data_IF_178913918250
#
_entry.id   IF_178913918250
#
_cell.length_a   1.000
_cell.length_b   1.000
_cell.length_c   1.000
_cell.angle_alpha   90.00
_cell.angle_beta   90.00
_cell.angle_gamma   90.00
#
_symmetry.space_group_name_H-M   'P 1'
#
loop_
_entity.id
_entity.type
_entity.pdbx_description
1 polymer ?
#
# COMPACT_ATOMS: atom_id res chain seq x y z
N UNK A 1 -44.02 -31.69 -14.52
CA UNK A 1 -42.97 -31.08 -14.31
C UNK A 1 -42.09 -32.10 -13.92
N UNK A 2 -41.36 -32.82 -14.94
CA UNK A 2 -40.14 -33.97 -14.96
C UNK A 2 -38.20 -33.20 -15.36
N UNK A 3 -37.75 -32.23 -14.35
CA UNK A 3 -36.68 -31.88 -14.57
C UNK A 3 -35.61 -32.91 -15.05
N UNK A 4 -35.62 -32.96 -16.16
CA UNK A 4 -34.73 -34.28 -17.23
C UNK A 4 -33.20 -34.18 -16.08
N UNK A 5 -32.93 -36.13 -16.47
CA UNK A 5 -31.90 -36.25 -15.10
C UNK A 5 -30.43 -35.49 -15.61
N UNK A 6 -30.76 -35.13 -16.74
CA UNK A 6 -29.82 -34.43 -17.86
C UNK A 6 -29.31 -33.23 -17.33
N UNK A 7 -30.44 -32.14 -17.08
CA UNK A 7 -29.74 -31.15 -16.54
C UNK A 7 -29.35 -31.15 -15.08
N UNK A 8 -29.10 -32.07 -14.31
CA UNK A 8 -28.61 -32.23 -12.91
C UNK A 8 -27.31 -32.92 -13.40
N UNK A 9 -27.06 -33.27 -14.37
CA UNK A 9 -25.90 -34.18 -14.66
C UNK A 9 -24.57 -32.90 -15.24
N UNK A 10 -25.82 -31.75 -15.98
CA UNK A 10 -24.77 -30.89 -16.79
C UNK A 10 -24.49 -29.97 -15.50
N UNK A 11 -25.49 -29.94 -14.51
CA UNK A 11 -24.94 -28.78 -13.42
C UNK A 11 -23.57 -29.38 -12.55
N UNK A 12 -23.51 -30.62 -12.34
CA UNK A 12 -22.68 -31.27 -11.16
C UNK A 12 -21.74 -31.17 -11.62
N UNK A 13 -21.51 -31.41 -13.31
CA UNK A 13 -20.26 -31.64 -14.11
C UNK A 13 -19.86 -30.23 -14.40
N UNK A 14 -20.62 -29.45 -14.38
CA UNK A 14 -20.23 -28.07 -15.01
C UNK A 14 -20.02 -27.64 -13.44
N UNK A 15 -20.35 -27.54 -12.39
CA UNK A 15 -19.93 -27.22 -10.84
C UNK A 15 -18.02 -27.81 -10.27
N UNK A 16 -17.69 -28.74 -11.06
CA UNK A 16 -17.08 -30.00 -10.86
C UNK A 16 -15.56 -29.24 -11.69
N UNK A 17 -16.23 -29.24 -12.79
CA UNK A 17 -15.22 -28.41 -13.77
C UNK A 17 -14.54 -26.96 -13.37
N UNK A 18 -15.91 -26.26 -12.72
CA UNK A 18 -15.52 -24.05 -12.55
C UNK A 18 -14.45 -25.29 -11.31
N UNK A 19 -14.90 -26.06 -10.10
CA UNK A 19 -14.27 -26.42 -8.63
C UNK A 19 -12.51 -26.57 -9.35
N UNK A 20 -12.02 -27.35 -9.95
CA UNK A 20 -10.87 -27.65 -10.76
C UNK A 20 -10.17 -26.98 -11.16
N UNK A 21 -10.87 -25.85 -12.23
CA UNK A 21 -10.42 -24.47 -13.26
C UNK A 21 -10.20 -23.67 -11.78
N UNK A 22 -10.53 -23.83 -10.73
CA UNK A 22 -10.34 -22.65 -9.55
C UNK A 22 -9.11 -23.14 -9.45
N UNK A 23 -7.80 -22.13 -9.77
CA UNK A 23 -6.75 -22.22 -9.55
C UNK A 23 -6.75 -21.66 -7.91
N UNK A 24 -6.27 -22.00 -6.99
CA UNK A 24 -5.70 -21.55 -6.12
C UNK A 24 -4.71 -20.26 -6.68
N UNK A 25 -5.01 -19.15 -6.68
CA UNK A 25 -4.12 -17.77 -6.41
C UNK A 25 -3.20 -18.03 -5.39
N UNK A 26 -2.64 -18.71 -6.11
CA UNK A 26 -0.71 -18.73 -4.59
C UNK A 26 -0.45 -17.02 -4.71
N UNK A 27 0.06 -16.92 -3.36
CA UNK A 27 0.86 -16.23 -3.16
C UNK A 27 1.55 -15.14 -4.34
N UNK A 28 0.81 -14.67 -5.10
CA UNK A 28 1.79 -14.05 -6.21
C UNK A 28 3.24 -13.64 -5.63
N UNK A 29 4.29 -14.06 -6.38
CA UNK A 29 5.59 -13.75 -5.83
C UNK A 29 6.10 -12.23 -6.71
N UNK A 30 6.91 -11.29 -6.30
CA UNK A 30 6.23 -9.85 -6.42
C UNK A 30 8.06 -9.78 -7.04
N UNK A 31 9.05 -10.94 -6.79
CA UNK A 31 10.10 -10.65 -7.48
C UNK A 31 10.33 -10.35 -8.73
N UNK A 32 8.84 -10.49 -9.62
CA UNK A 32 9.15 -9.91 -11.05
C UNK A 32 9.22 -8.11 -11.06
N UNK A 33 8.50 -7.77 -10.18
CA UNK A 33 8.17 -6.40 -10.38
C UNK A 33 9.38 -5.71 -10.14
N UNK A 34 10.65 -5.83 -9.22
CA UNK A 34 11.77 -5.65 -8.91
C UNK A 34 13.02 -5.74 -10.58
N UNK A 35 12.38 -6.66 -11.68
CA UNK A 35 13.07 -6.70 -12.56
C UNK A 35 12.82 -5.68 -13.65
N UNK A 36 12.36 -4.82 -13.06
CA UNK A 36 11.96 -3.50 -14.12
C UNK A 36 12.01 -2.18 -13.31
N UNK A 37 11.57 -2.28 -11.58
CA UNK A 37 11.55 -1.32 -10.55
C UNK A 37 12.53 -1.53 -9.48
N UNK A 38 13.43 -1.44 -10.07
CA UNK A 38 14.87 -1.97 -8.67
C UNK A 38 15.64 -1.61 -7.92
N UNK A 39 15.16 0.16 -8.50
CA UNK A 39 15.26 1.12 -7.11
C UNK A 39 14.29 1.38 -6.03
N UNK A 40 13.28 0.44 -5.91
CA UNK A 40 12.53 0.40 -4.73
C UNK A 40 12.53 -0.98 -4.30
N UNK A 41 13.77 -1.51 -4.86
CA UNK A 41 13.63 -3.60 -4.10
C UNK A 41 13.48 -3.56 -2.65
N UNK A 42 13.32 -4.23 -2.22
CA UNK A 42 13.21 -5.07 -0.69
C UNK A 42 14.33 -5.06 -0.93
N UNK A 43 14.88 -5.48 0.60
CA UNK A 43 16.29 -5.60 1.63
C UNK A 43 17.33 -4.64 1.28
N UNK A 44 16.66 -3.40 0.66
CA UNK A 44 18.00 -2.24 0.45
C UNK A 44 18.15 -1.48 1.74
N UNK A 45 17.35 -1.73 2.69
CA UNK A 45 17.15 -0.75 3.89
C UNK A 45 17.32 -1.39 5.60
N UNK A 46 17.78 -0.73 6.42
CA UNK A 46 17.76 -1.50 8.47
C UNK A 46 16.66 -1.46 8.23
N UNK A 47 15.27 -0.57 8.02
CA UNK A 47 14.07 -0.61 8.20
C UNK A 47 13.02 -0.49 6.98
N UNK A 48 11.98 -1.72 6.89
CA UNK A 48 11.19 -1.87 5.91
C UNK A 48 9.97 -2.40 6.30
N UNK A 49 8.92 -2.33 5.54
CA UNK A 49 7.80 -3.09 5.63
C UNK A 49 7.97 -4.67 5.81
N UNK A 50 6.64 -5.35 5.85
CA UNK A 50 7.14 -6.70 6.43
C UNK A 50 7.24 -7.58 5.40
N UNK A 51 8.45 -8.54 4.73
CA UNK A 51 7.98 -9.25 3.77
C UNK A 51 7.41 -10.17 3.19
N UNK A 52 6.40 -10.36 3.93
CA UNK A 52 5.20 -10.61 3.36
C UNK A 52 3.92 -10.13 3.03
N UNK A 53 4.10 -8.33 2.82
CA UNK A 53 3.55 -7.33 2.29
C UNK A 53 3.84 -7.35 0.65
N UNK A 54 2.97 -7.17 -0.09
CA UNK A 54 3.13 -7.32 -1.54
C UNK A 54 3.07 -5.97 -2.25
N UNK A 55 3.88 -5.78 -3.34
CA UNK A 55 3.58 -4.25 -4.04
C UNK A 55 2.33 -3.72 -4.19
N UNK A 56 1.29 -5.27 -4.55
CA UNK A 56 -0.13 -4.79 -4.99
C UNK A 56 -1.18 -4.64 -3.31
N UNK A 57 -0.72 -4.50 -2.41
CA UNK A 57 -1.23 -4.41 -1.12
C UNK A 57 -1.45 -2.68 -1.18
N UNK A 58 -0.36 -2.18 -1.41
CA UNK A 58 -0.83 -0.49 -1.88
C UNK A 58 -0.72 0.13 -3.08
N UNK A 59 -0.05 -0.54 -4.22
CA UNK A 59 -0.24 -0.12 -5.48
C UNK A 59 -1.30 -0.85 -6.75
N UNK A 60 -1.50 -0.47 -7.47
CA UNK A 60 -2.21 -0.88 -8.60
C UNK A 60 -1.55 -0.54 -9.71
N UNK A 61 -1.19 -2.22 -10.89
CA UNK A 61 -0.05 -2.10 -11.16
C UNK A 61 0.07 -0.99 -12.82
N UNK A 62 -1.07 -0.63 -13.57
CA UNK A 62 -0.98 0.17 -14.66
C UNK A 62 -1.65 1.34 -14.63
N UNK A 63 -2.74 1.50 -13.97
CA UNK A 63 -3.65 2.96 -13.73
C UNK A 63 -4.03 2.61 -12.40
N UNK A 64 -3.81 4.03 -11.78
CA UNK A 64 -4.99 4.49 -10.49
C UNK A 64 -5.31 6.13 -11.26
N UNK A 65 -6.53 6.07 -10.08
CA UNK A 65 -7.22 7.22 -10.24
C UNK A 65 -6.17 8.15 -9.20
N UNK A 66 -5.35 7.59 -8.18
CA UNK A 66 -4.76 8.00 -7.58
C UNK A 66 -3.30 8.41 -7.95
N UNK A 67 -2.50 9.48 -7.51
CA UNK A 67 -1.12 9.62 -8.40
C UNK A 67 -0.06 8.04 -7.29
N UNK A 68 0.60 8.33 -7.82
CA UNK A 68 1.78 6.88 -7.66
C UNK A 68 1.01 5.44 -8.08
N UNK A 69 0.30 5.70 -8.42
CA UNK A 69 -0.52 4.20 -8.67
C UNK A 69 -1.19 3.41 -7.26
N UNK A 70 -1.39 4.51 -6.28
CA UNK A 70 -1.85 3.88 -5.33
C UNK A 70 -3.48 3.07 -5.27
N UNK A 71 -3.91 2.92 -4.41
CA UNK A 71 -5.00 1.75 -4.38
C UNK A 71 -6.10 2.57 -3.79
N UNK A 72 -5.49 3.50 -3.26
CA UNK A 72 -6.15 4.31 -2.18
C UNK A 72 -5.77 5.97 -2.13
N UNK A 73 -6.58 7.06 -1.57
CA UNK A 73 -5.31 8.22 -0.99
C UNK A 73 -4.48 7.72 -0.70
N UNK A 74 -3.25 8.73 -0.41
CA UNK A 74 -2.29 8.38 -0.11
C UNK A 74 -2.29 8.43 1.65
N UNK A 75 -3.24 9.13 2.75
CA UNK A 75 -3.87 8.96 3.62
C UNK A 75 -4.29 7.68 4.34
N UNK A 76 -5.31 6.97 2.92
CA UNK A 76 -5.58 6.12 3.19
C UNK A 76 -5.29 4.63 3.19
N UNK A 77 -4.34 4.27 1.61
CA UNK A 77 -3.34 3.24 1.18
C UNK A 77 -2.93 3.11 2.94
N UNK A 78 -2.28 3.78 3.83
CA UNK A 78 -1.13 3.26 4.72
C UNK A 78 -2.59 2.99 6.34
N UNK A 79 -3.49 4.04 6.61
CA UNK A 79 -4.26 3.29 7.76
C UNK A 79 -5.60 2.64 7.39
N UNK A 80 -5.57 2.09 6.15
CA UNK A 80 -6.47 0.81 6.03
C UNK A 80 -5.69 -0.36 4.98
N UNK A 81 -5.68 -1.16 5.40
CA UNK A 81 -6.27 -1.94 6.85
C UNK A 81 -5.45 -2.55 7.46
N UNK A 82 -4.20 -1.75 7.58
CA UNK A 82 -3.16 -2.20 8.42
C UNK A 82 -2.61 -0.99 9.37
N UNK A 83 -2.82 0.33 9.48
CA UNK A 83 -2.42 0.99 10.21
C UNK A 83 -3.57 1.76 11.20
N UNK A 84 -4.42 1.23 11.40
CA UNK A 84 -5.67 1.42 11.78
C UNK A 84 -5.83 2.50 13.42
N UNK A 85 -4.37 1.79 14.04
CA UNK A 85 -4.18 2.83 14.87
C UNK A 85 -2.92 3.25 14.99
N UNK A 86 -2.07 4.52 14.44
CA UNK A 86 -1.48 5.25 14.74
C UNK A 86 -0.98 6.13 15.37
N UNK A 87 0.11 5.91 16.23
CA UNK A 87 0.58 6.87 17.72
C UNK A 87 1.20 8.15 16.72
N UNK A 88 0.00 9.21 15.95
CA UNK A 88 0.61 10.35 15.30
C UNK A 88 1.40 11.19 15.98
N UNK A 89 2.52 11.53 16.12
CA UNK A 89 3.46 12.34 17.05
C UNK A 89 3.28 13.63 16.24
N UNK A 90 2.75 13.89 14.58
CA UNK A 90 2.40 15.32 14.52
C UNK A 90 0.74 15.09 13.43
N UNK A 91 0.58 15.83 13.36
CA UNK A 91 -0.96 16.20 12.13
C UNK A 91 -0.58 15.54 10.94
N UNK A 92 -1.63 14.98 10.53
CA UNK A 92 -1.16 14.44 8.88
C UNK A 92 -2.71 14.66 8.60
N UNK A 93 -2.87 15.08 7.37
CA UNK A 93 -4.44 15.30 6.40
C UNK A 93 -3.89 16.71 4.95
N UNK A 94 -4.99 16.84 4.80
CA UNK A 94 -5.37 18.53 3.83
C UNK A 94 -5.59 19.29 4.53
N UNK A 95 -5.31 20.54 4.13
CA UNK A 95 -5.82 21.95 4.52
C UNK A 95 -4.81 22.16 5.77
N UNK A 96 -3.88 21.24 6.74
CA UNK A 96 -3.57 21.86 8.28
C UNK A 96 -3.09 23.23 8.19
N UNK A 97 -3.58 23.85 9.15
CA UNK A 97 -2.81 25.33 9.04
C UNK A 97 -1.85 25.59 9.87
N UNK A 98 -0.79 25.58 8.96
CA UNK A 98 0.61 25.43 9.53
C UNK A 98 0.77 26.86 10.53
N UNK A 99 1.35 26.93 11.88
CA UNK A 99 1.32 27.64 12.60
C UNK A 99 2.00 28.63 12.60
N UNK A 100 3.16 28.62 11.69
CA UNK A 100 4.00 29.61 11.44
C UNK A 100 3.90 30.57 10.33
N UNK A 101 3.31 30.22 9.09
CA UNK A 101 2.73 30.44 8.25
C UNK A 101 1.40 31.15 7.86
N UNK A 102 0.47 30.77 8.47
CA UNK A 102 -0.74 30.84 8.92
C UNK A 102 -1.13 30.71 7.25
N UNK A 103 -0.81 29.36 6.08
CA UNK A 103 -1.08 29.17 5.47
C UNK A 103 -1.54 27.72 5.28
N UNK A 104 -2.37 27.01 4.68
CA UNK A 104 -2.56 25.70 4.58
C UNK A 104 -1.73 24.75 3.60
N UNK A 105 -1.91 23.36 4.34
CA UNK A 105 -0.18 23.13 3.95
C UNK A 105 -0.89 21.44 4.05
N UNK A 106 -0.60 20.40 2.94
CA UNK A 106 -1.10 18.99 3.24
C UNK A 106 0.20 18.35 3.92
N UNK A 107 0.10 17.47 4.90
CA UNK A 107 1.10 16.55 5.31
C UNK A 107 0.32 15.15 5.04
N UNK A 108 0.77 14.75 4.63
CA UNK A 108 0.97 12.75 4.45
C UNK A 108 1.93 11.89 5.22
N UNK A 109 1.29 10.65 5.46
CA UNK A 109 1.99 9.95 5.99
C UNK A 109 3.47 9.81 5.19
N UNK A 110 3.16 9.66 3.90
CA UNK A 110 4.47 9.14 2.94
C UNK A 110 5.10 10.56 1.77
N UNK A 111 4.61 11.69 2.35
CA UNK A 111 4.86 13.06 1.12
C UNK A 111 6.46 13.50 2.36
N UNK A 112 5.81 13.64 3.79
CA UNK A 112 6.93 14.24 4.48
C UNK A 112 7.47 13.61 5.42
N UNK A 113 7.61 12.44 5.83
CA UNK A 113 7.91 11.70 6.71
C UNK A 113 8.51 10.39 6.90
N UNK A 114 7.78 9.70 6.34
CA UNK A 114 7.62 8.44 6.00
C UNK A 114 8.14 7.84 4.63
N UNK A 115 9.03 6.99 4.10
CA UNK A 115 9.17 6.26 3.11
C UNK A 115 8.39 4.69 3.13
N UNK A 116 7.35 4.52 2.45
CA UNK A 116 6.80 3.11 2.48
C UNK A 116 7.55 2.21 2.08
N UNK A 117 8.77 2.32 0.87
CA UNK A 117 9.55 1.60 0.18
C UNK A 117 10.74 0.74 1.79
N UNK A 118 10.89 1.43 2.36
CA UNK A 118 11.84 1.34 3.84
C UNK A 118 13.05 2.83 3.71
N UNK A 119 13.37 2.71 4.75
CA UNK A 119 14.64 3.75 4.90
C UNK A 119 15.66 3.47 5.75
N UNK A 120 16.78 3.79 6.18
CA UNK A 120 18.15 3.28 7.34
C UNK A 120 17.72 4.02 8.68
N UNK A 121 16.58 4.85 8.56
CA UNK A 121 16.10 5.59 9.79
C UNK A 121 14.88 4.81 10.79
N UNK A 122 14.80 4.76 11.98
CA UNK A 122 13.92 4.10 12.93
C UNK A 122 12.40 4.72 12.06
N UNK A 123 11.07 3.60 12.04
CA UNK A 123 10.31 3.97 11.49
C UNK A 123 10.10 4.75 10.31
N UNK A 124 11.01 4.06 9.62
CA UNK A 124 10.78 4.41 8.01
C UNK A 124 10.75 5.76 7.75
N UNK A 125 11.72 6.52 8.66
CA UNK A 125 11.54 7.88 8.44
C UNK A 125 12.44 8.48 6.82
N UNK A 126 12.27 9.64 6.41
CA UNK A 126 12.92 9.51 5.02
C UNK A 126 14.65 10.51 5.82
N UNK A 127 14.56 10.83 6.33
CA UNK A 127 15.88 11.56 7.38
C UNK A 127 15.73 11.31 9.13
N UNK A 128 16.87 11.77 9.98
CA UNK A 128 17.21 11.65 11.34
C UNK A 128 15.82 12.70 11.56
N UNK A 129 15.21 11.97 12.37
CA UNK A 129 14.07 12.86 13.56
C UNK A 129 14.10 14.65 13.80
N UNK A 130 15.32 14.55 13.94
CA UNK A 130 15.36 16.27 14.19
C UNK A 130 15.35 16.81 12.97
N UNK A 131 16.22 16.25 12.20
CA UNK A 131 16.45 17.12 10.69
C UNK A 131 15.12 17.24 9.91
N UNK A 132 14.06 15.90 10.07
CA UNK A 132 12.92 16.07 9.55
C UNK A 132 11.65 17.33 9.99
N UNK A 133 12.07 17.50 11.47
CA UNK A 133 11.57 18.85 11.89
C UNK A 133 11.54 19.91 11.41
N UNK A 134 13.27 20.10 11.24
CA UNK A 134 13.46 21.49 11.16
C UNK A 134 13.60 21.56 9.19
N UNK A 135 13.13 20.74 8.78
CA UNK A 135 13.23 20.80 6.79
C UNK A 135 11.92 21.37 6.68
N UNK A 136 11.05 21.53 7.65
CA UNK A 136 9.72 22.83 7.14
C UNK A 136 9.70 23.57 8.65
N UNK A 137 10.16 23.34 9.93
CA UNK A 137 9.97 24.46 11.07
C UNK A 137 11.63 25.11 11.39
N UNK A 138 11.46 25.98 10.23
CA UNK A 138 12.81 26.51 10.29
C UNK A 138 13.06 27.75 11.82
N UNK A 139 13.86 27.77 12.69
CA UNK A 139 14.56 28.40 13.86
C UNK A 139 14.74 29.77 13.72
#
# INVERSE_FOLDING_TARGET
MKTSAISIVVCIVGCLIILLMARAEGPVDWSECGTCHSEHARGEYAFEHPDNLSCTACHVTHKSGTGKLLLASPLIVCQEPCHTEMGRSHSVGEALINPSSKMPQDVTCTSDCHDPHGSNYKHILQMPARELCFSCHRL
#
